data_IF_761580362693
#
_entry.id   IF_761580362693
#
_cell.length_a   1.000
_cell.length_b   1.000
_cell.length_c   1.000
_cell.angle_alpha   90.00
_cell.angle_beta   90.00
_cell.angle_gamma   90.00
#
_symmetry.space_group_name_H-M   'P 1'
#
loop_
_entity.id
_entity.type
_entity.pdbx_description
1 polymer ?
#
# COMPACT_ATOMS: atom_id res chain seq x y z
N UNK A 1 -3.09 -19.31 9.65
CA UNK A 1 -2.86 -18.05 8.70
C UNK A 1 -2.46 -17.22 8.73
N UNK A 2 -1.91 -16.83 9.64
CA UNK A 2 -1.11 -15.74 10.36
C UNK A 2 0.92 -15.56 9.79
N UNK A 3 0.63 -16.71 9.81
CA UNK A 3 2.36 -16.86 9.03
C UNK A 3 2.60 -16.75 7.73
N UNK A 4 2.00 -17.15 6.99
CA UNK A 4 1.95 -17.10 5.36
C UNK A 4 2.05 -15.88 5.10
N UNK A 5 1.08 -14.66 5.27
CA UNK A 5 0.96 -13.38 4.43
C UNK A 5 1.81 -12.71 4.51
N UNK A 6 2.51 -12.53 5.54
CA UNK A 6 3.84 -11.74 6.16
C UNK A 6 5.00 -12.01 4.93
N UNK A 7 5.51 -13.04 5.17
CA UNK A 7 6.62 -13.57 3.92
C UNK A 7 6.27 -13.47 2.88
N UNK A 8 4.77 -13.71 2.23
CA UNK A 8 4.79 -12.73 1.00
C UNK A 8 4.46 -11.82 0.92
N UNK A 9 4.39 -10.50 1.61
CA UNK A 9 3.98 -9.22 1.91
C UNK A 9 5.96 -8.65 1.47
N UNK A 10 6.66 -9.23 2.14
CA UNK A 10 8.11 -8.72 2.29
C UNK A 10 8.61 -9.43 1.23
N UNK A 11 8.49 -10.40 0.61
CA UNK A 11 9.18 -11.03 -0.45
C UNK A 11 8.38 -10.15 -1.48
N UNK A 12 7.16 -9.36 -1.70
CA UNK A 12 6.55 -8.64 -2.43
C UNK A 12 7.48 -7.10 -2.12
N UNK A 13 7.35 -6.53 -0.99
CA UNK A 13 8.15 -5.71 -0.69
C UNK A 13 9.60 -5.58 -1.15
N UNK A 14 10.50 -6.56 -1.02
CA UNK A 14 11.60 -7.38 -1.63
C UNK A 14 11.67 -6.47 -3.26
N UNK A 15 10.83 -7.24 -4.09
CA UNK A 15 10.83 -7.40 -5.63
C UNK A 15 10.32 -6.07 -5.93
N UNK A 16 9.56 -5.25 -5.43
CA UNK A 16 9.03 -3.92 -5.47
C UNK A 16 9.92 -2.81 -5.58
N UNK A 17 10.67 -3.08 -4.47
CA UNK A 17 12.11 -2.31 -4.36
C UNK A 17 12.81 -2.45 -5.09
N UNK A 18 13.46 -3.67 -5.79
CA UNK A 18 14.63 -4.04 -6.20
C UNK A 18 13.84 -3.52 -8.30
N UNK A 19 12.47 -4.25 -8.73
CA UNK A 19 11.92 -3.25 -9.13
C UNK A 19 11.84 -1.90 -9.79
N UNK A 20 11.51 -1.22 -8.52
CA UNK A 20 11.78 0.42 -8.83
C UNK A 20 12.87 0.88 -8.42
N UNK A 21 14.04 -0.30 -7.99
CA UNK A 21 15.24 0.65 -7.73
C UNK A 21 15.63 2.18 -8.20
N UNK A 22 16.03 3.22 -7.97
CA UNK A 22 16.45 4.35 -8.89
C UNK A 22 17.08 5.46 -7.88
N UNK A 23 18.58 5.61 -8.30
CA UNK A 23 19.48 6.69 -7.69
C UNK A 23 18.18 7.81 -6.99
N UNK A 24 17.22 8.58 -7.40
CA UNK A 24 16.63 9.48 -6.94
C UNK A 24 15.87 9.03 -5.73
N UNK A 25 15.79 7.58 -5.43
CA UNK A 25 15.09 7.34 -4.18
C UNK A 25 16.09 7.64 -2.87
N UNK A 26 17.54 7.63 -3.34
CA UNK A 26 18.40 8.00 -2.11
C UNK A 26 18.23 10.00 -1.97
N UNK A 27 17.82 10.61 -3.13
CA UNK A 27 17.87 11.95 -3.18
C UNK A 27 16.72 12.89 -1.93
N UNK A 28 17.55 13.41 -0.81
CA UNK A 28 16.59 13.96 0.10
C UNK A 28 16.76 15.28 0.11
N UNK A 29 17.27 15.78 -1.10
CA UNK A 29 17.98 17.60 -0.89
C UNK A 29 16.70 17.86 -1.61
N UNK A 30 15.50 17.36 -2.49
CA UNK A 30 14.71 18.07 -2.36
C UNK A 30 13.15 18.40 -2.17
N UNK A 31 11.98 18.97 -2.06
CA UNK A 31 10.61 19.09 -1.39
C UNK A 31 10.38 17.50 -1.46
N UNK A 32 10.40 17.07 -2.84
CA UNK A 32 10.14 15.55 -3.51
C UNK A 32 10.91 14.99 -2.36
N UNK A 33 11.90 14.37 -2.04
CA UNK A 33 12.65 13.92 -0.91
C UNK A 33 12.31 14.53 0.57
N UNK A 34 12.05 15.10 0.70
CA UNK A 34 11.12 16.04 2.14
C UNK A 34 10.01 14.36 2.13
N UNK A 35 8.61 14.85 1.56
CA UNK A 35 7.45 14.19 1.07
C UNK A 35 8.09 12.56 1.33
N UNK A 36 9.00 12.18 0.99
CA UNK A 36 8.92 10.34 0.41
C UNK A 36 9.77 10.20 2.44
N UNK A 37 10.52 11.01 2.96
CA UNK A 37 11.31 10.68 3.87
C UNK A 37 9.77 10.27 4.71
N UNK A 38 8.91 11.23 4.71
CA UNK A 38 7.54 11.58 5.66
C UNK A 38 6.53 10.23 5.62
N UNK A 39 6.23 9.79 3.85
CA UNK A 39 6.06 8.75 3.26
C UNK A 39 6.50 7.74 4.09
N UNK A 40 7.51 7.48 4.24
CA UNK A 40 8.12 5.93 4.65
C UNK A 40 8.29 5.87 6.11
N UNK A 41 8.48 7.02 6.88
CA UNK A 41 7.57 6.68 8.32
C UNK A 41 6.74 6.48 9.02
N UNK A 42 5.41 7.58 8.09
CA UNK A 42 4.44 6.94 7.98
C UNK A 42 4.04 5.66 7.91
N UNK A 43 4.70 5.26 6.54
CA UNK A 43 4.89 3.94 5.99
C UNK A 43 5.29 2.44 7.25
N UNK A 44 6.16 3.00 7.62
CA UNK A 44 7.14 1.99 8.78
C UNK A 44 5.90 1.89 10.31
N UNK A 45 5.88 3.05 10.73
CA UNK A 45 4.41 3.07 11.80
C UNK A 45 3.42 2.35 11.22
N UNK A 46 2.84 1.91 10.32
CA UNK A 46 1.48 1.34 9.69
C UNK A 46 1.79 -0.10 9.48
N UNK A 47 2.79 -0.13 9.14
CA UNK A 47 3.35 -1.90 9.01
C UNK A 47 3.68 -2.48 10.38
N UNK A 48 4.48 -1.42 11.17
CA UNK A 48 4.48 -1.91 12.75
C UNK A 48 3.31 -2.17 13.58
N UNK A 49 2.35 -1.33 13.58
CA UNK A 49 0.82 -1.29 13.90
C UNK A 49 -0.22 -2.54 13.22
N UNK A 50 0.63 -2.69 12.05
CA UNK A 50 -0.27 -3.69 11.39
C UNK A 50 -0.18 -5.33 11.90
N UNK A 51 1.50 -5.53 12.02
CA UNK A 51 1.98 -6.53 12.94
C UNK A 51 1.35 -6.76 14.32
N UNK A 52 1.07 -5.31 15.02
CA UNK A 52 0.63 -5.75 16.26
C UNK A 52 -0.51 -5.85 16.19
N UNK A 53 -1.43 -5.84 15.55
CA UNK A 53 -3.04 -6.18 15.33
C UNK A 53 -2.93 -7.27 14.51
N UNK A 54 -1.95 -7.83 13.84
CA UNK A 54 -2.21 -9.31 13.36
C UNK A 54 -1.76 -10.08 14.26
N UNK A 55 -1.20 -9.82 15.27
CA UNK A 55 -0.27 -10.90 16.66
C UNK A 55 -1.79 -11.33 17.36
N UNK A 56 -2.32 -10.31 17.70
CA UNK A 56 -3.49 -10.34 18.56
C UNK A 56 -4.40 -10.09 18.19
N UNK A 57 -5.12 -10.13 16.88
CA UNK A 57 -6.35 -10.09 16.54
C UNK A 57 -6.30 -11.15 15.40
N UNK A 58 -7.54 -11.81 14.97
CA UNK A 58 -8.09 -12.94 14.01
C UNK A 58 -9.07 -11.76 12.85
N UNK A 59 -8.40 -11.84 11.89
CA UNK A 59 -8.87 -10.59 10.72
C UNK A 59 -10.40 -11.13 10.57
N UNK A 60 -10.44 -12.73 10.39
CA UNK A 60 -11.82 -12.75 9.64
C UNK A 60 -13.35 -13.59 10.77
N UNK A 61 -12.52 -13.27 12.25
CA UNK A 61 -13.84 -13.17 13.69
C UNK A 61 -14.05 -11.78 13.54
N UNK A 62 -13.38 -10.70 13.26
CA UNK A 62 -13.66 -9.26 13.36
C UNK A 62 -14.36 -9.07 12.23
N UNK A 63 -14.46 -9.25 10.88
CA UNK A 63 -14.88 -8.88 9.72
C UNK A 63 -16.62 -9.44 10.20
N UNK A 64 -16.71 -10.66 10.66
CA UNK A 64 -17.65 -11.23 10.91
C UNK A 64 -18.92 -10.50 11.63
N UNK A 65 -18.02 -10.35 12.94
CA UNK A 65 -18.47 -9.35 13.58
C UNK A 65 -19.00 -7.73 13.04
N UNK A 66 -17.74 -6.93 12.87
CA UNK A 66 -18.17 -5.82 11.80
C UNK A 66 -19.86 -6.19 10.83
N UNK A 67 -19.83 -7.34 10.18
CA UNK A 67 -21.05 -7.12 9.08
C UNK A 67 -22.18 -7.44 9.74
N UNK A 68 -21.98 -7.21 10.91
CA UNK A 68 -23.41 -7.62 11.77
C UNK A 68 -23.61 -6.11 12.02
N UNK A 69 -23.37 -5.12 11.97
CA UNK A 69 -23.36 -3.84 12.03
C UNK A 69 -23.21 -2.57 10.76
N UNK A 70 -24.20 -2.29 10.63
CA UNK A 70 -24.24 -1.63 9.29
C UNK A 70 -22.91 -0.16 9.57
N UNK A 71 -23.09 0.45 10.20
CA UNK A 71 -21.46 0.81 10.14
C UNK A 71 -20.39 0.28 9.77
N UNK A 72 -19.86 -0.80 10.27
CA UNK A 72 -18.89 -2.05 9.70
C UNK A 72 -19.28 -2.38 8.53
N UNK A 73 -20.35 -2.59 7.64
CA UNK A 73 -20.51 -2.46 6.27
C UNK A 73 -20.05 -1.43 5.30
N UNK A 74 -20.14 -0.50 5.93
CA UNK A 74 -19.93 0.86 5.27
C UNK A 74 -18.82 1.09 5.50
N UNK A 75 -17.88 0.74 6.50
CA UNK A 75 -16.23 0.72 6.23
C UNK A 75 -15.92 0.05 5.73
N UNK A 76 -16.57 -1.37 5.62
CA UNK A 76 -15.85 -2.53 4.53
C UNK A 76 -16.52 -1.68 2.90
N UNK A 77 -17.10 -1.16 2.44
CA UNK A 77 -17.47 -0.71 1.39
C UNK A 77 -16.48 0.60 0.84
N UNK A 78 -16.63 1.44 2.04
CA UNK A 78 -15.50 2.65 1.63
C UNK A 78 -14.20 1.69 1.23
N UNK A 79 -13.97 1.18 2.05
CA UNK A 79 -12.56 0.34 2.13
C UNK A 79 -12.08 -0.58 0.48
N UNK A 80 -13.52 -0.86 0.15
CA UNK A 80 -13.42 -1.29 -1.35
C UNK A 80 -13.19 -0.57 -2.90
N UNK A 81 -13.60 0.78 -2.09
CA UNK A 81 -13.90 2.12 -3.26
C UNK A 81 -12.40 2.13 -3.02
N UNK A 82 -11.60 2.54 -1.75
CA UNK A 82 -10.33 3.13 -1.56
C UNK A 82 -9.23 1.82 -2.57
N UNK A 83 -9.47 0.81 -2.55
CA UNK A 83 -8.66 0.22 -2.73
C UNK A 83 -8.92 0.09 -4.59
N UNK A 84 -10.46 -0.26 -5.35
CA UNK A 84 -10.29 0.15 -6.52
C UNK A 84 -9.69 1.94 -6.91
N UNK A 85 -9.72 2.12 -6.25
CA UNK A 85 -8.97 3.75 -6.42
C UNK A 85 -7.55 3.57 -6.79
N UNK A 86 -7.39 2.95 -5.43
CA UNK A 86 -5.72 2.59 -5.51
C UNK A 86 -5.09 2.29 -6.83
N UNK A 87 -5.69 0.97 -7.49
CA UNK A 87 -5.70 0.25 -8.30
C UNK A 87 -5.39 0.51 -9.79
N UNK A 88 -6.34 1.78 -9.92
CA UNK A 88 -6.84 3.11 -10.85
C UNK A 88 -5.82 3.87 -11.16
N UNK A 89 -5.06 4.19 -9.48
CA UNK A 89 -4.00 5.04 -9.43
C UNK A 89 -2.55 4.33 -10.05
N UNK A 90 -2.44 3.50 -9.46
CA UNK A 90 -1.01 2.03 -10.42
C UNK A 90 -1.37 2.58 -11.77
N UNK A 91 -2.36 1.84 -12.13
CA UNK A 91 -2.66 1.86 -14.29
C UNK A 91 -2.28 3.37 -14.32
N UNK A 92 -2.67 4.16 -13.94
CA UNK A 92 -2.45 5.44 -14.33
C UNK A 92 -1.44 6.01 -14.20
N UNK A 93 -0.53 5.52 -13.36
CA UNK A 93 0.88 6.22 -13.15
C UNK A 93 2.18 5.09 -13.77
N UNK A 94 1.63 3.76 -13.99
CA UNK A 94 2.70 2.65 -14.58
C UNK A 94 2.37 2.52 -16.49
N UNK A 95 0.98 3.07 -16.75
CA UNK A 95 0.33 2.74 -17.96
C UNK A 95 0.06 1.17 -17.82
N UNK A 96 0.63 0.06 -17.19
CA UNK A 96 0.58 -0.83 -17.23
C UNK A 96 -0.47 -1.87 -16.46
N UNK A 97 -1.28 -3.28 -17.60
CA UNK A 97 -1.72 -3.52 -17.12
C UNK A 97 -1.26 -5.17 -16.38
N UNK A 98 -0.14 -5.46 -16.17
CA UNK A 98 0.58 -6.30 -15.84
C UNK A 98 1.43 -5.72 -14.39
N UNK A 99 1.71 -4.57 -14.30
CA UNK A 99 1.91 -3.87 -12.93
C UNK A 99 0.73 -4.06 -12.26
N UNK A 100 -0.10 -3.42 -12.75
CA UNK A 100 -1.76 -3.22 -11.95
C UNK A 100 -2.00 -3.88 -11.51
N UNK A 101 -2.34 -5.42 -12.17
CA UNK A 101 -2.65 -6.76 -11.63
C UNK A 101 -1.47 -7.50 -10.73
N UNK A 102 -0.34 -7.08 -10.81
CA UNK A 102 0.87 -7.33 -9.69
C UNK A 102 0.59 -7.05 -8.41
N UNK A 103 0.34 -5.60 -8.74
CA UNK A 103 0.15 -5.02 -7.41
C UNK A 103 -1.57 -5.36 -6.68
N UNK A 104 -2.32 -5.21 -7.26
CA UNK A 104 -3.40 -5.63 -7.31
C UNK A 104 -3.61 -6.96 -6.16
N UNK A 105 -2.81 -7.64 -6.30
CA UNK A 105 -2.45 -8.84 -5.42
C UNK A 105 -1.91 -8.75 -4.27
N UNK A 106 -1.20 -7.83 -4.26
CA UNK A 106 -0.65 -7.23 -2.65
C UNK A 106 -1.43 -6.31 -2.02
N UNK A 107 -2.44 -5.45 -3.08
CA UNK A 107 -3.53 -4.66 -2.33
C UNK A 107 -4.81 -5.87 -1.42
N UNK A 108 -5.00 -7.23 -1.69
CA UNK A 108 -5.79 -8.19 -1.31
C UNK A 108 -5.62 -8.08 0.14
N UNK A 109 -4.00 -8.48 0.56
CA UNK A 109 -4.52 -8.44 2.45
C UNK A 109 -3.62 -7.23 3.05
N UNK A 110 -3.11 -6.17 1.91
CA UNK A 110 -2.51 -5.16 2.23
C UNK A 110 -2.81 -3.63 1.93
N UNK A 111 -3.87 -3.77 1.82
CA UNK A 111 -4.21 -2.51 0.66
C UNK A 111 -3.65 -1.08 1.18
N UNK A 112 -3.73 -0.83 2.25
CA UNK A 112 -3.09 0.62 2.85
C UNK A 112 -1.66 0.68 2.36
N UNK A 113 -0.66 -0.60 3.25
CA UNK A 113 0.74 -0.42 3.28
C UNK A 113 1.31 -0.77 1.92
N UNK A 114 0.07 -1.16 0.76
CA UNK A 114 0.82 -1.48 -0.26
C UNK A 114 0.61 -0.30 -1.29
N UNK A 115 -0.28 0.86 -1.00
CA UNK A 115 -0.70 1.78 -1.93
C UNK A 115 0.00 2.77 -1.46
N UNK A 116 0.74 2.56 -0.20
CA UNK A 116 1.30 3.76 0.33
C UNK A 116 2.87 3.59 -0.15
N UNK A 117 3.15 2.00 -0.30
CA UNK A 117 4.32 1.92 -0.63
C UNK A 117 4.69 1.97 -2.34
N UNK A 118 3.84 1.88 -2.96
CA UNK A 118 3.84 2.30 -4.57
C UNK A 118 3.44 3.80 -4.69
N UNK A 119 3.10 4.74 -3.92
CA UNK A 119 3.37 6.38 -3.73
C UNK A 119 4.72 6.45 -3.48
N UNK A 120 5.14 5.57 -2.36
CA UNK A 120 7.03 6.35 -2.33
C UNK A 120 7.69 5.92 -3.05
N UNK A 121 7.59 5.17 -3.96
CA UNK A 121 8.14 4.40 -5.34
C UNK A 121 8.31 4.84 -6.36
N UNK A 122 6.80 5.74 -6.25
CA UNK A 122 6.68 6.95 -7.64
C UNK A 122 6.49 7.91 -7.49
N UNK A 123 6.88 8.55 -6.13
CA UNK A 123 6.36 9.99 -5.83
C UNK A 123 6.64 10.68 -6.82
N UNK A 124 7.97 10.78 -7.48
CA UNK A 124 8.67 11.78 -8.52
C UNK A 124 7.52 11.57 -9.70
N UNK A 125 6.90 10.52 -10.50
CA UNK A 125 6.17 10.57 -11.63
C UNK A 125 4.89 10.74 -11.07
N UNK A 126 4.05 10.99 -9.77
CA UNK A 126 2.80 11.10 -9.58
C UNK A 126 2.94 12.84 -9.90
N UNK A 127 3.94 13.71 -8.97
CA UNK A 127 4.19 15.11 -8.89
C UNK A 127 4.50 15.41 -9.91
N UNK A 128 5.47 15.06 -10.79
CA UNK A 128 5.40 15.32 -12.37
C UNK A 128 3.81 14.97 -12.87
N UNK A 129 3.04 14.04 -13.02
CA UNK A 129 1.58 14.13 -13.87
C UNK A 129 1.12 15.30 -13.06
N UNK A 130 0.94 16.01 -11.54
CA UNK A 130 0.08 16.92 -11.55
C UNK A 130 1.13 18.40 -11.81
N UNK A 131 1.92 18.67 -11.88
CA UNK A 131 2.58 19.61 -11.74
C UNK A 131 3.07 20.17 -13.62
N UNK A 132 2.69 19.07 -14.07
CA UNK A 132 3.05 19.48 -15.63
C UNK A 132 2.20 20.60 -16.36
#
# INVERSE_FOLDING_TARGET
MKALLWPAFWLFVGVALFTHWDAQLLQFNTPVGFARVFLIIVWIVFVGYSIVCSRNENIFKTIGVMNKHWWGRQIGIDLYISVFLSIALVYLVTGSIFHTVLWSLAFIPFANMAILLFIILNLDKIVAAFIG
#
